data_IF_429876215398
#
_entry.id   IF_429876215398
#
_cell.length_a   1.000
_cell.length_b   1.000
_cell.length_c   1.000
_cell.angle_alpha   90.00
_cell.angle_beta   90.00
_cell.angle_gamma   90.00
#
_symmetry.space_group_name_H-M   'P 1'
#
loop_
_entity.id
_entity.type
_entity.pdbx_description
1 polymer ?
#
# COMPACT_ATOMS: atom_id res chain seq x y z
N UNK A 1 -14.23 -11.06 -4.29
CA UNK A 1 -13.19 -10.53 -5.85
C UNK A 1 -11.83 -9.89 -5.30
N UNK A 2 -11.11 -10.36 -6.11
CA UNK A 2 -9.38 -9.76 -6.31
C UNK A 2 -9.10 -9.20 -7.24
N UNK A 3 -8.79 -7.68 -7.46
CA UNK A 3 -8.57 -7.14 -8.51
C UNK A 3 -7.29 -6.26 -8.39
N UNK A 4 -6.39 -6.34 -9.53
CA UNK A 4 -5.56 -5.45 -9.61
C UNK A 4 -5.50 -3.86 -10.35
N UNK A 5 -5.70 -2.86 -10.44
CA UNK A 5 -6.19 -1.81 -10.68
C UNK A 5 -5.09 -0.94 -11.62
N UNK A 6 -4.91 -1.00 -12.56
CA UNK A 6 -3.64 -0.27 -13.11
C UNK A 6 -3.92 1.19 -14.31
N UNK A 7 -3.50 2.06 -14.59
CA UNK A 7 -3.18 3.22 -15.15
C UNK A 7 -2.77 4.03 -14.66
N UNK A 8 -2.21 5.29 -15.50
CA UNK A 8 -1.44 6.19 -15.54
C UNK A 8 -1.66 7.02 -14.25
N UNK A 9 -0.26 7.74 -13.62
CA UNK A 9 -1.10 9.25 -12.87
C UNK A 9 -1.63 10.36 -13.35
N UNK A 10 -2.53 10.53 -12.50
CA UNK A 10 -3.86 11.44 -12.93
C UNK A 10 -5.16 10.78 -13.39
N UNK A 11 -5.14 9.56 -13.86
CA UNK A 11 -6.25 8.98 -15.01
C UNK A 11 -7.16 8.29 -14.29
N UNK A 12 -7.34 8.95 -12.76
CA UNK A 12 -8.38 8.71 -11.84
C UNK A 12 -8.35 7.60 -11.10
N UNK A 13 -7.36 6.36 -11.36
CA UNK A 13 -7.54 5.52 -10.22
C UNK A 13 -7.92 5.43 -9.00
N UNK A 14 -7.58 6.55 -8.05
CA UNK A 14 -8.20 6.29 -7.06
C UNK A 14 -9.69 6.76 -6.98
N UNK A 15 -10.55 7.52 -7.18
CA UNK A 15 -11.91 7.55 -7.81
C UNK A 15 -11.92 6.30 -8.17
N UNK A 16 -11.90 5.45 -8.83
CA UNK A 16 -12.54 4.04 -9.56
C UNK A 16 -11.92 3.34 -8.33
N UNK A 17 -11.13 2.82 -7.37
CA UNK A 17 -10.94 2.20 -6.93
C UNK A 17 -11.66 2.10 -5.52
N UNK A 18 -12.02 3.99 -5.40
CA UNK A 18 -13.16 4.12 -4.11
C UNK A 18 -14.69 3.56 -4.49
N UNK A 19 -14.53 3.47 -5.70
CA UNK A 19 -16.48 3.50 -6.15
C UNK A 19 -16.40 1.72 -6.51
N UNK A 20 -15.25 1.17 -6.98
CA UNK A 20 -15.26 -0.34 -7.06
C UNK A 20 -15.07 -0.82 -5.39
N UNK A 21 -14.50 -0.99 -4.40
CA UNK A 21 -14.59 -0.59 -2.97
C UNK A 21 -16.07 -0.77 -2.44
N UNK A 22 -16.30 0.54 -2.50
CA UNK A 22 -18.01 0.65 -2.06
C UNK A 22 -18.71 -0.15 -2.46
N UNK A 23 -19.10 -0.44 -4.00
CA UNK A 23 -19.98 -1.24 -4.40
C UNK A 23 -19.79 -2.55 -4.19
N UNK A 24 -18.83 -3.43 -3.99
CA UNK A 24 -18.17 -4.52 -4.01
C UNK A 24 -17.84 -4.98 -2.44
N UNK A 25 -18.22 -4.42 -1.68
CA UNK A 25 -17.68 -3.90 -0.02
C UNK A 25 -16.80 -5.16 0.07
N UNK A 26 -15.79 -4.72 -0.70
CA UNK A 26 -14.32 -4.88 -0.59
C UNK A 26 -12.79 -3.55 -0.44
N UNK A 27 -12.09 -4.09 0.40
CA UNK A 27 -11.16 -3.14 0.87
C UNK A 27 -10.44 -2.75 -0.05
N UNK A 28 -9.77 -1.29 0.16
CA UNK A 28 -8.84 -0.93 -0.82
C UNK A 28 -7.33 -1.00 -0.23
N UNK A 29 -6.35 -1.28 -0.79
CA UNK A 29 -4.85 -1.97 -0.92
C UNK A 29 -4.40 -1.10 -1.36
N UNK A 30 -3.48 -0.07 -0.94
CA UNK A 30 -2.39 0.64 -2.10
C UNK A 30 -1.20 0.54 -0.96
N UNK A 31 0.07 0.24 -1.88
CA UNK A 31 1.71 0.22 -1.10
C UNK A 31 1.58 1.69 -0.63
N UNK A 32 1.76 2.89 -0.61
CA UNK A 32 2.09 4.09 -0.16
C UNK A 32 1.13 4.08 0.89
N UNK A 33 -0.42 3.75 1.02
CA UNK A 33 -1.16 3.93 2.50
C UNK A 33 -0.71 3.11 3.49
N UNK A 34 -0.09 1.69 2.92
CA UNK A 34 0.38 0.61 3.68
C UNK A 34 1.59 1.14 4.59
N UNK A 35 2.56 1.54 3.16
CA UNK A 35 4.28 1.89 4.04
C UNK A 35 3.58 3.12 4.64
N UNK A 36 2.97 4.35 5.09
CA UNK A 36 2.56 5.10 5.53
C UNK A 36 2.18 4.71 7.11
N UNK A 37 1.04 3.77 7.16
CA UNK A 37 0.66 3.46 8.15
C UNK A 37 2.05 2.40 8.67
N UNK A 38 2.67 1.91 8.43
CA UNK A 38 3.61 0.91 9.04
C UNK A 38 4.31 1.45 10.02
N UNK A 39 4.95 2.86 9.04
CA UNK A 39 5.83 4.02 9.41
C UNK A 39 4.99 4.76 10.70
N UNK A 40 3.50 5.31 10.68
CA UNK A 40 3.13 5.57 11.92
C UNK A 40 3.08 4.58 13.37
N UNK A 41 2.57 3.37 12.73
CA UNK A 41 2.78 2.13 13.76
C UNK A 41 4.05 2.21 14.88
N UNK A 42 5.21 2.39 13.94
CA UNK A 42 6.21 2.46 14.42
C UNK A 42 6.64 1.23 15.04
N UNK A 43 6.26 0.26 14.37
CA UNK A 43 6.34 -1.45 14.43
C UNK A 43 7.96 -1.49 14.11
N UNK A 44 8.63 -3.08 14.61
CA UNK A 44 10.10 -3.02 13.76
C UNK A 44 10.00 -3.06 12.19
N UNK A 45 9.02 -3.24 11.35
CA UNK A 45 9.11 -3.54 9.82
C UNK A 45 8.83 -1.91 9.66
N UNK A 46 7.97 -1.00 10.35
CA UNK A 46 7.93 0.76 10.34
C UNK A 46 8.94 1.43 10.27
N UNK A 47 9.70 0.82 11.40
CA UNK A 47 11.25 1.69 11.33
C UNK A 47 12.18 1.41 10.31
N UNK A 48 12.08 -0.08 9.75
CA UNK A 48 13.21 -0.33 8.90
C UNK A 48 12.40 0.28 7.34
N UNK A 49 11.01 0.58 6.91
CA UNK A 49 10.72 1.13 6.33
C UNK A 49 10.56 2.84 6.45
N UNK A 50 10.92 3.60 7.47
CA UNK A 50 10.90 5.00 7.72
C UNK A 50 12.55 4.92 7.30
N UNK A 51 13.46 4.33 7.97
CA UNK A 51 14.77 4.64 7.19
C UNK A 51 15.37 4.76 5.82
N UNK A 52 14.89 3.71 5.07
CA UNK A 52 15.11 3.39 3.76
C UNK A 52 14.48 4.66 2.86
N UNK A 53 12.90 4.74 3.40
CA UNK A 53 12.00 6.05 2.94
C UNK A 53 12.92 7.49 2.97
N UNK A 54 13.73 8.02 4.20
CA UNK A 54 14.30 8.44 4.75
C UNK A 54 15.77 9.10 4.16
N UNK A 55 16.31 8.02 3.48
CA UNK A 55 17.26 7.86 2.60
C UNK A 55 17.22 8.29 1.02
N UNK A 56 16.36 8.24 0.65
CA UNK A 56 15.76 8.35 -0.64
C UNK A 56 15.62 6.92 -1.42
N UNK A 57 15.97 5.80 -0.30
CA UNK A 57 16.60 4.73 -1.18
C UNK A 57 15.22 3.93 -1.45
N UNK A 58 14.96 3.17 -2.58
CA UNK A 58 13.69 2.29 -3.00
C UNK A 58 13.62 1.35 -1.71
N UNK A 59 12.20 0.92 -1.21
CA UNK A 59 11.95 -0.15 -0.72
C UNK A 59 11.73 -1.53 -1.27
N UNK A 60 12.30 -2.58 -0.74
CA UNK A 60 12.32 -3.39 -1.13
C UNK A 60 11.41 -4.43 -1.74
N UNK A 61 11.04 -5.00 -2.61
CA UNK A 61 10.13 -6.21 -3.13
C UNK A 61 9.74 -6.84 -1.71
N UNK A 62 10.92 -7.56 -1.16
CA UNK A 62 10.48 -8.26 -0.17
C UNK A 62 9.61 -7.32 1.04
N UNK A 63 9.96 -6.87 1.35
CA UNK A 63 9.46 -5.74 2.30
C UNK A 63 7.91 -5.38 1.89
N UNK A 64 7.87 -5.11 0.24
CA UNK A 64 6.56 -5.07 0.04
C UNK A 64 5.51 -5.98 0.09
N UNK A 65 5.79 -7.18 0.06
CA UNK A 65 5.74 -8.43 -0.34
C UNK A 65 5.10 -8.68 1.32
N UNK A 66 6.02 -8.75 2.10
CA UNK A 66 5.39 -8.83 3.72
C UNK A 66 4.10 -7.76 4.11
N UNK A 67 4.08 -6.29 3.79
CA UNK A 67 3.45 -5.87 4.44
C UNK A 67 1.95 -6.07 3.34
N UNK A 68 1.89 -6.38 2.38
CA UNK A 68 0.61 -6.80 1.69
C UNK A 68 0.11 -8.33 2.09
N UNK A 69 1.09 -8.91 2.75
CA UNK A 69 0.36 -10.68 3.30
C UNK A 69 0.27 -9.75 4.95
N UNK A 70 0.71 -9.01 5.34
CA UNK A 70 -0.09 -8.98 6.62
C UNK A 70 -1.83 -7.97 6.43
N UNK A 71 -1.73 -6.79 5.51
CA UNK A 71 -2.80 -6.15 4.93
C UNK A 71 -3.96 -7.27 4.44
N UNK A 72 -3.65 -8.27 4.10
CA UNK A 72 -4.45 -9.23 3.21
C UNK A 72 -5.15 -10.71 4.16
N UNK A 73 -3.85 -10.70 5.20
CA UNK A 73 -4.11 -11.84 5.81
C UNK A 73 -5.96 -11.56 7.13
#
# INVERSE_FOLDING_TARGET
>A
MKIILLGAPGAGKGTQAKYIAETYSIPQVSTGDMLRAAVKEKSELGLKVEQVMASGALVTDDIIIALVKERIA
#
